data_IF_326917449593
#
_entry.id   IF_326917449593
#
_cell.length_a   1.000
_cell.length_b   1.000
_cell.length_c   1.000
_cell.angle_alpha   90.00
_cell.angle_beta   90.00
_cell.angle_gamma   90.00
#
_symmetry.space_group_name_H-M   'P 1'
#
loop_
_entity.id
_entity.type
_entity.pdbx_description
1 polymer ?
#
# COMPACT_ATOMS: atom_id res chain seq x y z
N UNK A 1 -5.70 -13.39 19.93
CA UNK A 1 -4.46 -14.00 19.02
C UNK A 1 -3.09 -13.40 20.05
N UNK A 2 -2.74 -13.59 21.27
CA UNK A 2 -1.96 -12.72 21.88
C UNK A 2 -0.27 -13.59 22.22
N UNK A 3 -0.22 -14.66 21.41
CA UNK A 3 1.17 -15.24 21.69
C UNK A 3 1.61 -15.99 20.36
N UNK A 4 1.90 -15.53 19.33
CA UNK A 4 2.94 -16.63 18.14
C UNK A 4 4.33 -15.19 18.07
N UNK A 5 4.89 -15.94 19.24
CA UNK A 5 6.45 -15.84 18.59
C UNK A 5 6.59 -17.07 18.58
N UNK A 6 7.59 -17.10 17.70
CA UNK A 6 8.64 -18.27 16.78
C UNK A 6 9.91 -17.93 17.10
N UNK A 7 10.39 -18.64 18.00
CA UNK A 7 11.78 -18.13 17.71
C UNK A 7 12.79 -18.28 16.40
N UNK A 8 12.28 -19.15 15.59
CA UNK A 8 13.15 -18.75 14.19
C UNK A 8 12.43 -17.83 13.09
N UNK A 9 11.58 -17.28 13.42
CA UNK A 9 11.17 -16.17 12.55
C UNK A 9 12.24 -14.44 13.62
N UNK A 10 11.79 -14.83 14.73
CA UNK A 10 12.33 -14.16 15.44
C UNK A 10 14.19 -13.77 15.21
N UNK A 11 14.64 -15.09 15.24
CA UNK A 11 16.04 -15.03 14.70
C UNK A 11 16.99 -14.91 13.08
N UNK A 12 15.41 -14.67 12.12
CA UNK A 12 15.66 -14.74 10.94
C UNK A 12 15.20 -12.89 10.75
N UNK A 13 15.59 -12.00 12.09
CA UNK A 13 14.87 -10.37 12.42
C UNK A 13 13.53 -10.36 12.15
N UNK A 14 12.49 -11.12 11.97
CA UNK A 14 11.07 -10.15 11.91
C UNK A 14 10.62 -10.41 13.32
N UNK A 15 10.49 -8.57 13.55
CA UNK A 15 9.55 -8.68 14.75
C UNK A 15 8.10 -8.91 14.08
N UNK A 16 7.11 -10.00 14.62
CA UNK A 16 5.76 -9.95 14.64
C UNK A 16 4.92 -8.62 15.32
N UNK A 17 5.52 -7.82 16.46
CA UNK A 17 4.98 -7.10 17.12
C UNK A 17 4.99 -5.93 16.61
N UNK A 18 6.30 -5.68 16.05
CA UNK A 18 6.53 -4.49 15.29
C UNK A 18 5.69 -4.17 13.89
N UNK A 19 5.27 -5.50 13.48
CA UNK A 19 4.34 -5.46 12.36
C UNK A 19 2.90 -5.43 12.58
N UNK A 20 2.47 -5.77 13.47
CA UNK A 20 0.86 -5.09 14.20
C UNK A 20 1.28 -3.85 14.83
N UNK A 21 2.20 -3.34 15.84
CA UNK A 21 1.98 -1.86 15.73
C UNK A 21 2.04 -0.87 14.82
N UNK A 22 2.70 -0.89 13.80
CA UNK A 22 3.30 -0.50 12.68
C UNK A 22 1.52 -0.44 11.73
N UNK A 23 1.14 -1.55 11.33
CA UNK A 23 -0.69 -1.71 11.31
C UNK A 23 -1.51 -1.05 11.66
N UNK A 24 -1.18 -0.21 13.23
CA UNK A 24 -2.48 0.13 14.16
C UNK A 24 -2.10 1.55 14.10
N UNK A 25 -0.91 1.82 13.88
CA UNK A 25 -0.82 3.13 13.81
C UNK A 25 -1.41 3.84 12.41
N UNK A 26 -1.12 3.17 11.57
CA UNK A 26 -1.56 3.33 10.10
C UNK A 26 -3.27 3.37 9.84
N UNK A 27 -3.69 2.79 10.56
CA UNK A 27 -5.44 2.58 10.63
C UNK A 27 -6.13 3.71 9.60
N UNK A 28 -6.00 4.88 10.96
CA UNK A 28 -6.61 5.91 10.75
C UNK A 28 -6.25 6.62 8.96
N UNK A 29 -5.67 6.28 8.95
CA UNK A 29 -4.66 7.12 7.19
C UNK A 29 -5.26 6.00 6.62
N UNK A 30 -5.15 4.70 6.32
CA UNK A 30 -5.51 3.69 5.60
C UNK A 30 -7.27 4.02 4.92
N UNK A 31 -7.74 3.98 6.35
CA UNK A 31 -9.51 3.84 6.51
C UNK A 31 -9.90 5.36 5.96
N UNK A 32 -8.94 5.84 5.68
CA UNK A 32 -9.49 7.70 4.45
C UNK A 32 -9.25 7.44 3.67
N UNK A 33 -9.07 6.34 2.90
CA UNK A 33 -8.60 5.66 1.16
C UNK A 33 -9.69 4.87 0.81
N UNK A 34 -10.73 4.77 1.37
CA UNK A 34 -11.46 3.23 1.51
C UNK A 34 -12.57 4.11 0.60
N UNK A 35 -12.94 3.02 -0.48
CA UNK A 35 -13.78 3.26 -1.65
C UNK A 35 -14.83 2.30 -1.17
N UNK A 36 -16.05 2.39 -1.97
CA UNK A 36 -17.04 1.61 -2.11
C UNK A 36 -16.70 0.09 -2.75
N UNK A 37 -15.38 0.10 -3.79
CA UNK A 37 -15.15 -1.25 -4.00
C UNK A 37 -14.26 -2.09 -2.72
N UNK A 38 -13.78 -1.64 -2.23
CA UNK A 38 -12.95 -1.98 -0.66
C UNK A 38 -14.47 -3.04 -0.29
N UNK A 39 -13.71 -4.67 -0.23
CA UNK A 39 -13.93 -5.89 0.58
C UNK A 39 -13.53 -6.18 1.75
N UNK A 40 -12.36 -5.80 1.97
CA UNK A 40 -11.91 -6.68 3.05
C UNK A 40 -11.48 -5.47 4.04
N UNK A 41 -11.13 -5.84 5.85
CA UNK A 41 -10.15 -5.11 6.02
C UNK A 41 -8.54 -5.50 6.31
N UNK A 42 -8.05 -4.73 7.26
CA UNK A 42 -6.53 -4.72 7.26
C UNK A 42 -5.94 -5.73 8.26
N UNK A 43 -5.34 -6.63 7.97
CA UNK A 43 -4.70 -7.46 8.85
C UNK A 43 -4.44 -8.96 8.33
N UNK A 44 -5.78 -9.12 7.24
CA UNK A 44 -5.22 -10.21 6.29
C UNK A 44 -4.03 -10.82 5.28
N UNK A 45 -4.03 -11.98 4.81
CA UNK A 45 -3.22 -12.00 3.70
C UNK A 45 -3.02 -11.10 2.33
N UNK A 46 -4.00 -10.63 2.27
CA UNK A 46 -4.20 -9.71 0.67
C UNK A 46 -5.15 -8.88 1.42
N UNK A 47 -5.66 -7.55 0.18
CA UNK A 47 -6.34 -6.98 0.01
C UNK A 47 -7.58 -7.24 -1.02
N UNK A 48 -8.68 -7.58 -0.27
CA UNK A 48 -10.04 -7.67 -1.66
C UNK A 48 -10.66 -6.25 -2.08
N UNK A 49 -10.50 -6.26 -3.48
CA UNK A 49 -11.48 -4.91 -4.10
C UNK A 49 -12.32 -5.77 -5.28
N UNK A 50 -13.78 -5.19 -5.27
CA UNK A 50 -14.69 -5.37 -6.49
C UNK A 50 -14.72 -4.11 -7.07
N UNK A 51 -14.41 -4.60 -8.34
CA UNK A 51 -14.13 -3.23 -8.87
C UNK A 51 -15.58 -2.65 -10.16
N UNK A 52 -16.19 -1.30 -9.89
CA UNK A 52 -17.12 -0.92 -10.66
C UNK A 52 -16.96 -1.01 -11.85
N UNK A 53 -16.99 -1.98 -12.88
CA UNK A 53 -16.76 -1.93 -14.75
C UNK A 53 -18.34 -1.97 -15.64
N UNK A 54 -19.02 -0.97 -14.94
CA UNK A 54 -20.59 -0.58 -15.61
C UNK A 54 -20.28 0.32 -16.68
N UNK A 55 -20.91 0.05 -17.81
CA UNK A 55 -20.28 1.09 -18.82
C UNK A 55 -18.94 0.41 -19.90
N UNK A 56 -17.96 -0.30 -19.62
CA UNK A 56 -16.81 -1.19 -19.49
C UNK A 56 -16.78 -2.21 -20.41
N UNK A 57 -17.19 -2.09 -21.58
CA UNK A 57 -17.27 -3.64 -22.19
C UNK A 57 -16.15 -4.63 -22.30
N UNK A 58 -15.10 -4.55 -22.72
CA UNK A 58 -14.03 -4.94 -22.23
C UNK A 58 -12.52 -5.08 -21.67
N UNK A 59 -13.23 -4.84 -20.20
CA UNK A 59 -12.46 -4.18 -19.10
C UNK A 59 -10.79 -4.87 -19.33
N UNK A 60 -9.49 -4.12 -19.02
CA UNK A 60 -8.49 -4.23 -19.15
C UNK A 60 -7.88 -3.66 -18.12
N UNK A 61 -6.91 -4.36 -16.59
CA UNK A 61 -6.14 -4.34 -15.71
C UNK A 61 -5.02 -3.33 -16.21
N UNK A 62 -4.41 -2.46 -15.78
CA UNK A 62 -3.20 -2.03 -15.62
C UNK A 62 -2.27 -2.07 -14.17
N UNK A 63 -1.41 -2.66 -14.56
CA UNK A 63 -0.34 -2.60 -13.00
C UNK A 63 0.58 -1.99 -13.40
N UNK A 64 1.27 -1.54 -12.17
CA UNK A 64 2.51 -0.95 -12.15
C UNK A 64 3.12 -0.70 -11.01
N UNK A 65 4.18 -0.72 -11.10
CA UNK A 65 5.41 -0.59 -10.02
C UNK A 65 6.05 0.13 -9.64
N UNK A 66 6.41 1.13 -9.32
CA UNK A 66 8.07 1.82 -9.11
C UNK A 66 8.48 3.06 -7.82
N UNK A 67 9.87 3.00 -7.70
CA UNK A 67 9.66 4.02 -6.27
C UNK A 67 9.75 5.19 -6.21
N UNK A 68 10.67 5.76 -5.44
CA UNK A 68 10.94 6.99 -4.79
C UNK A 68 12.11 7.33 -5.37
N UNK A 69 13.16 6.15 -5.74
CA UNK A 69 14.50 6.22 -5.89
C UNK A 69 15.30 7.08 -4.88
N UNK A 70 16.58 7.88 -5.15
CA UNK A 70 17.42 8.36 -4.81
C UNK A 70 17.09 9.31 -4.06
N UNK A 71 15.53 10.59 -4.01
CA UNK A 71 15.13 10.81 -3.41
C UNK A 71 14.94 11.32 -1.63
N UNK A 72 14.97 9.66 -1.94
CA UNK A 72 14.87 8.92 -0.23
C UNK A 72 16.22 9.09 0.78
N UNK A 73 17.11 9.53 -0.18
CA UNK A 73 18.66 10.12 0.55
C UNK A 73 18.46 11.47 1.47
N UNK A 74 17.60 12.10 -0.30
CA UNK A 74 17.11 13.52 0.76
C UNK A 74 16.34 13.29 1.75
N UNK A 75 14.98 12.40 1.75
CA UNK A 75 14.41 12.58 2.93
C UNK A 75 15.19 12.11 4.14
N UNK A 76 16.21 11.28 4.30
CA UNK A 76 16.65 10.42 5.11
C UNK A 76 17.94 11.86 6.23
N UNK A 77 18.57 12.67 5.24
CA UNK A 77 19.28 13.73 5.35
C UNK A 77 18.69 14.79 6.14
N UNK A 78 17.46 15.25 5.81
CA UNK A 78 16.24 16.03 6.14
C UNK A 78 15.66 15.71 7.25
N UNK A 79 15.11 14.42 7.73
CA UNK A 79 14.96 13.62 8.56
C UNK A 79 13.27 14.17 8.33
N UNK A 80 12.74 13.77 6.94
CA UNK A 80 11.13 14.27 6.44
C UNK A 80 10.53 13.51 5.95
N UNK A 81 9.82 12.17 6.16
CA UNK A 81 9.26 11.22 6.00
C UNK A 81 7.72 11.41 5.45
N UNK A 82 7.47 12.39 5.47
CA UNK A 82 5.56 12.85 5.45
C UNK A 82 4.95 12.81 4.41
N UNK A 83 6.24 13.00 3.36
CA UNK A 83 5.93 13.13 2.25
C UNK A 83 6.87 12.06 0.95
N UNK A 84 7.33 11.62 1.38
CA UNK A 84 8.02 10.43 -0.19
C UNK A 84 6.70 9.63 0.01
N UNK A 85 5.87 9.34 0.68
CA UNK A 85 4.85 8.13 0.16
C UNK A 85 3.86 9.19 -1.19
N UNK A 86 3.47 10.34 -0.90
CA UNK A 86 2.79 10.86 -1.49
C UNK A 86 3.49 10.80 -3.18
N UNK A 87 5.18 10.82 -3.14
CA UNK A 87 6.08 10.86 -4.62
C UNK A 87 5.92 9.13 -4.64
N UNK A 88 6.07 8.37 -3.96
CA UNK A 88 5.75 6.79 -4.27
C UNK A 88 4.52 6.98 -5.39
N UNK A 89 3.29 7.28 -4.80
CA UNK A 89 1.87 7.09 -5.05
C UNK A 89 1.96 7.88 -6.78
N UNK A 90 2.46 9.20 -6.82
CA UNK A 90 2.82 9.56 -8.08
C UNK A 90 3.17 8.68 -8.71
N UNK A 91 4.59 8.31 -8.86
CA UNK A 91 5.13 7.68 -9.27
C UNK A 91 4.17 6.08 -10.69
N UNK A 92 4.03 5.78 -9.08
CA UNK A 92 3.46 5.02 -10.17
C UNK A 92 2.05 5.07 -11.04
N UNK A 93 1.13 6.08 -10.30
CA UNK A 93 -0.05 6.49 -10.50
C UNK A 93 -0.53 7.45 -11.72
N UNK A 94 0.67 8.31 -11.70
CA UNK A 94 1.14 9.38 -13.17
C UNK A 94 1.39 7.91 -14.67
N UNK A 95 2.33 6.62 -14.56
CA UNK A 95 2.23 5.96 -15.36
C UNK A 95 1.29 5.36 -15.95
N UNK A 96 0.36 4.68 -14.66
CA UNK A 96 -0.48 3.85 -15.47
C UNK A 96 -1.79 5.08 -16.01
N UNK A 97 -1.95 6.47 -15.64
CA UNK A 97 -3.09 7.36 -16.32
C UNK A 97 -2.49 7.66 -18.10
N UNK A 98 -1.52 7.52 -18.39
CA UNK A 98 -0.88 7.71 -19.39
C UNK A 98 -1.65 6.82 -20.48
N UNK A 99 -2.01 5.32 -19.85
CA UNK A 99 -2.68 4.57 -20.64
C UNK A 99 -4.15 4.95 -20.54
N UNK A 100 -4.87 6.03 -20.32
CA UNK A 100 -6.11 6.22 -19.68
C UNK A 100 -6.85 5.09 -18.59
N UNK A 101 -5.69 4.65 -17.99
CA UNK A 101 -6.34 3.66 -16.97
C UNK A 101 -7.39 4.94 -15.83
N UNK A 102 -7.77 3.70 -15.22
CA UNK A 102 -8.82 4.42 -13.86
C UNK A 102 -7.69 4.03 -12.89
N UNK A 103 -6.96 4.32 -11.82
CA UNK A 103 -6.28 3.85 -10.32
C UNK A 103 -7.84 3.49 -9.85
N UNK A 104 -7.32 2.31 -8.99
CA UNK A 104 -8.48 1.50 -8.42
C UNK A 104 -7.91 0.88 -6.92
N UNK A 105 -6.44 0.47 -6.89
CA UNK A 105 -5.87 -0.07 -5.57
C UNK A 105 -4.31 0.35 -5.51
N UNK A 106 -3.90 0.50 -3.95
CA UNK A 106 -2.00 0.78 -4.20
C UNK A 106 -1.84 -0.61 -2.83
N UNK A 107 -0.73 -0.74 -3.02
CA UNK A 107 0.30 -1.26 -2.27
C UNK A 107 1.53 -1.15 -1.93
#
# INVERSE_FOLDING_TARGET
MSDSRSDSYAAAGVDITAGYRAVSLMKSHIAKTMTAGVISDIGGFGGLFEPDLTGIKKPVLVSGTDGVGTKLRLAFLTNRHDTVGIDCVAMCVNDIVCSGAKPLIFL
#
